data_IF_014000924332
#
_entry.id   IF_014000924332
#
_cell.length_a   1.000
_cell.length_b   1.000
_cell.length_c   1.000
_cell.angle_alpha   90.00
_cell.angle_beta   90.00
_cell.angle_gamma   90.00
#
_symmetry.space_group_name_H-M   'P 1'
#
loop_
_entity.id
_entity.type
_entity.pdbx_description
1 polymer ?
#
# COMPACT_ATOMS: atom_id res chain seq x y z
N UNK A 1 -29.82 -20.44 -15.13
CA UNK A 1 -30.85 -22.07 -14.82
C UNK A 1 -31.13 -20.98 -13.48
N UNK A 2 -32.52 -20.58 -13.32
CA UNK A 2 -33.04 -19.97 -12.34
C UNK A 2 -33.35 -21.02 -11.48
N UNK A 3 -33.61 -20.49 -10.17
CA UNK A 3 -34.48 -21.34 -9.16
C UNK A 3 -34.72 -20.25 -8.10
N UNK A 4 -35.98 -20.19 -7.48
CA UNK A 4 -36.59 -19.59 -6.94
C UNK A 4 -37.14 -19.81 -5.81
N UNK A 5 -36.89 -19.26 -4.79
CA UNK A 5 -37.27 -18.83 -3.33
C UNK A 5 -38.65 -19.65 -3.03
N UNK A 6 -39.10 -19.99 -1.57
CA UNK A 6 -40.28 -19.72 -1.17
C UNK A 6 -40.01 -19.24 0.44
N UNK A 7 -40.93 -18.29 0.99
CA UNK A 7 -40.80 -18.40 2.20
C UNK A 7 -42.46 -18.81 2.90
N UNK A 8 -42.36 -18.88 4.24
CA UNK A 8 -43.53 -18.99 5.16
C UNK A 8 -43.20 -19.19 6.37
N UNK A 9 -43.38 -18.19 6.99
CA UNK A 9 -44.16 -17.76 8.48
C UNK A 9 -44.45 -19.23 9.61
N UNK A 10 -44.16 -18.63 10.24
CA UNK A 10 -44.22 -19.31 12.00
C UNK A 10 -45.61 -19.76 12.43
N UNK A 11 -45.72 -20.84 14.29
CA UNK A 11 -46.56 -20.52 14.30
C UNK A 11 -45.72 -20.57 16.07
N UNK A 12 -45.92 -19.79 16.68
CA UNK A 12 -45.75 -19.45 17.95
C UNK A 12 -46.25 -20.19 19.16
N UNK A 13 -45.26 -20.70 20.42
CA UNK A 13 -45.69 -21.21 21.33
C UNK A 13 -44.40 -20.99 22.36
N UNK A 14 -45.28 -19.99 23.19
CA UNK A 14 -44.68 -19.10 24.52
C UNK A 14 -44.41 -19.92 25.78
N UNK A 15 -43.30 -20.49 26.43
CA UNK A 15 -43.09 -20.89 27.65
C UNK A 15 -41.74 -19.87 28.05
N UNK A 16 -42.42 -19.22 29.08
CA UNK A 16 -41.33 -18.36 29.75
C UNK A 16 -40.30 -18.82 30.52
N UNK A 17 -39.02 -18.41 30.68
CA UNK A 17 -38.14 -18.24 31.76
C UNK A 17 -37.11 -17.52 31.56
N UNK A 18 -36.30 -16.63 32.82
CA UNK A 18 -36.32 -15.14 32.47
C UNK A 18 -35.18 -14.40 31.66
N UNK A 19 -34.96 -13.58 31.07
CA UNK A 19 -33.93 -12.72 30.80
C UNK A 19 -32.92 -12.81 31.55
N UNK A 20 -31.76 -13.15 31.04
CA UNK A 20 -30.35 -13.26 31.27
C UNK A 20 -29.64 -13.04 29.95
N UNK A 21 -29.59 -11.70 29.45
CA UNK A 21 -28.72 -11.00 28.40
C UNK A 21 -27.45 -10.28 29.22
N UNK A 22 -26.45 -11.42 29.77
CA UNK A 22 -25.12 -11.31 29.64
C UNK A 22 -24.11 -12.59 29.84
N UNK A 23 -24.11 -13.50 28.88
CA UNK A 23 -23.66 -14.98 29.18
C UNK A 23 -22.16 -14.53 28.41
N UNK A 24 -21.60 -13.69 27.54
CA UNK A 24 -20.36 -13.49 27.16
C UNK A 24 -19.68 -12.54 27.82
N UNK A 25 -18.14 -13.01 27.63
CA UNK A 25 -17.34 -12.67 28.33
C UNK A 25 -17.40 -11.18 28.17
N UNK A 26 -16.53 -10.78 29.34
CA UNK A 26 -16.99 -8.59 29.21
C UNK A 26 -15.89 -8.12 29.08
N UNK A 27 -14.75 -8.49 28.99
CA UNK A 27 -13.65 -8.34 27.76
C UNK A 27 -13.84 -8.26 26.59
N UNK A 28 -13.89 -9.69 25.73
CA UNK A 28 -13.77 -9.68 24.62
C UNK A 28 -14.74 -10.22 23.74
N UNK A 29 -16.09 -10.41 24.24
CA UNK A 29 -17.11 -10.62 24.09
C UNK A 29 -17.65 -11.37 22.91
N UNK A 30 -16.75 -12.45 22.77
CA UNK A 30 -16.67 -13.13 21.70
C UNK A 30 -16.98 -14.79 22.25
N UNK A 31 -16.39 -14.94 23.44
CA UNK A 31 -16.68 -16.24 24.14
C UNK A 31 -17.72 -16.23 25.68
N UNK A 32 -18.25 -17.29 26.09
CA UNK A 32 -19.42 -17.32 27.13
C UNK A 32 -18.02 -17.29 28.12
N UNK A 33 -18.51 -16.42 29.48
CA UNK A 33 -18.21 -16.85 30.78
C UNK A 33 -17.49 -18.04 31.33
N UNK A 34 -16.64 -18.01 32.03
CA UNK A 34 -16.10 -19.20 32.28
C UNK A 34 -16.65 -19.51 33.45
N UNK A 35 -17.10 -21.12 33.89
CA UNK A 35 -17.83 -21.32 35.04
C UNK A 35 -17.23 -22.43 35.41
N UNK A 36 -16.87 -22.70 36.76
CA UNK A 36 -16.26 -23.32 37.36
C UNK A 36 -17.04 -24.95 38.81
N UNK A 37 -18.48 -24.55 37.92
CA UNK A 37 -19.00 -25.44 38.38
C UNK A 37 -19.94 -25.03 39.48
N UNK A 38 -19.06 -24.12 40.73
CA UNK A 38 -20.01 -23.11 41.58
C UNK A 38 -20.19 -21.75 41.54
N UNK A 39 -19.57 -20.92 40.40
CA UNK A 39 -19.25 -19.51 40.28
C UNK A 39 -19.13 -19.34 39.11
N UNK A 40 -19.82 -18.22 38.73
CA UNK A 40 -19.57 -17.96 36.81
C UNK A 40 -18.61 -16.55 36.91
N UNK A 41 -17.63 -16.57 36.16
CA UNK A 41 -16.71 -15.73 36.24
C UNK A 41 -16.60 -14.93 35.24
N UNK A 42 -17.08 -13.65 34.92
CA UNK A 42 -16.91 -12.37 34.35
C UNK A 42 -16.85 -12.81 33.03
N UNK A 43 -15.29 -13.40 32.68
CA UNK A 43 -14.28 -13.44 31.86
C UNK A 43 -14.52 -15.31 31.40
N UNK A 44 -14.54 -15.03 30.01
CA UNK A 44 -13.83 -16.30 29.58
C UNK A 44 -12.85 -17.43 29.51
N UNK A 45 -11.90 -16.93 30.51
CA UNK A 45 -10.54 -17.09 30.73
C UNK A 45 -9.69 -16.34 31.70
N UNK A 46 -8.38 -17.04 32.17
CA UNK A 46 -7.33 -15.36 32.55
C UNK A 46 -6.85 -14.49 32.26
N UNK A 47 -6.68 -15.32 30.84
CA UNK A 47 -6.21 -14.02 29.76
C UNK A 47 -7.22 -13.08 29.72
N UNK A 48 -8.17 -12.91 29.70
CA UNK A 48 -9.04 -12.06 29.61
C UNK A 48 -9.71 -11.22 30.82
N UNK A 49 -9.55 -11.82 32.53
CA UNK A 49 -10.01 -11.44 33.28
C UNK A 49 -8.11 -10.26 33.61
N UNK A 50 -6.84 -10.76 33.23
CA UNK A 50 -5.62 -10.19 33.38
C UNK A 50 -5.76 -8.81 32.42
N UNK A 51 -6.24 -8.80 31.13
CA UNK A 51 -6.47 -8.45 30.25
C UNK A 51 -7.11 -6.82 30.80
N UNK A 52 -8.60 -7.33 31.30
CA UNK A 52 -9.60 -6.51 31.43
C UNK A 52 -8.69 -5.40 33.34
N UNK A 53 -8.23 -6.28 33.86
CA UNK A 53 -7.41 -5.85 34.63
C UNK A 53 -6.49 -4.44 34.38
N UNK A 54 -6.20 -4.77 33.57
CA UNK A 54 -4.89 -3.73 32.80
C UNK A 54 -5.47 -2.68 31.96
N UNK A 55 -6.57 -2.70 32.05
CA UNK A 55 -7.90 -1.38 31.15
C UNK A 55 -7.69 -0.53 33.01
N UNK A 56 -8.06 -1.22 33.78
CA UNK A 56 -8.35 -0.19 34.96
C UNK A 56 -7.19 0.20 36.06
N UNK A 57 -5.79 -0.48 35.63
CA UNK A 57 -4.86 0.47 35.97
C UNK A 57 -4.48 1.24 35.02
N UNK A 58 -4.56 2.32 35.61
CA UNK A 58 -3.71 3.34 35.32
C UNK A 58 -2.41 2.97 36.36
N UNK A 59 -1.40 2.56 34.89
CA UNK A 59 0.52 3.20 36.12
C UNK A 59 0.22 3.36 36.67
N UNK A 60 -0.04 3.89 38.27
CA UNK A 60 0.60 4.51 39.20
C UNK A 60 1.08 6.02 38.65
N UNK A 61 0.54 6.81 38.71
CA UNK A 61 1.48 8.21 38.29
C UNK A 61 2.24 8.97 39.28
N UNK A 62 3.56 8.71 39.27
CA UNK A 62 4.63 9.46 40.11
C UNK A 62 4.48 10.84 39.81
N UNK A 63 3.66 11.30 40.53
CA UNK A 63 3.80 13.00 41.32
C UNK A 63 4.11 13.68 39.96
N UNK A 64 2.63 13.91 39.56
CA UNK A 64 2.99 15.13 38.30
C UNK A 64 3.03 16.52 38.81
N UNK A 65 4.09 17.01 38.59
CA UNK A 65 4.40 18.82 38.53
C UNK A 65 3.02 19.76 38.03
N UNK A 66 2.68 20.75 38.35
CA UNK A 66 1.33 21.00 37.80
C UNK A 66 1.39 21.43 36.11
N UNK A 67 0.67 21.43 35.42
CA UNK A 67 0.01 21.40 34.34
C UNK A 67 0.52 22.93 33.94
N UNK A 68 1.32 23.28 33.33
CA UNK A 68 1.55 24.23 32.11
C UNK A 68 2.25 24.08 30.87
N UNK A 69 0.96 24.41 30.17
CA UNK A 69 1.57 23.61 28.56
C UNK A 69 2.53 24.96 27.66
N UNK A 70 3.47 23.88 27.99
CA UNK A 70 4.82 24.49 27.64
C UNK A 70 5.41 23.54 26.61
N UNK A 71 5.62 24.19 25.21
CA UNK A 71 6.48 23.29 23.96
C UNK A 71 7.58 22.40 24.78
N UNK A 72 8.29 20.99 24.79
CA UNK A 72 9.13 20.29 25.22
C UNK A 72 8.09 19.17 26.43
N UNK A 73 6.79 19.38 27.25
CA UNK A 73 6.98 18.25 27.74
C UNK A 73 7.14 16.49 27.71
N UNK A 74 6.82 16.29 26.23
CA UNK A 74 7.13 15.21 25.39
C UNK A 74 8.95 14.30 25.35
N UNK A 75 9.25 13.14 25.86
CA UNK A 75 10.12 12.50 25.60
C UNK A 75 10.65 13.20 24.61
N UNK A 76 12.24 13.01 24.17
CA UNK A 76 13.09 13.77 24.01
C UNK A 76 13.53 12.26 22.46
N UNK A 77 13.10 11.33 23.18
CA UNK A 77 13.82 10.43 21.69
C UNK A 77 12.24 9.43 20.94
N UNK A 78 11.05 9.05 22.09
CA UNK A 78 9.61 8.61 21.16
C UNK A 78 8.92 9.48 21.00
N UNK A 79 8.86 11.14 21.41
CA UNK A 79 7.69 12.11 21.20
C UNK A 79 6.67 12.14 21.58
N UNK A 80 6.21 10.38 21.81
CA UNK A 80 4.63 9.91 21.85
C UNK A 80 4.56 9.64 23.14
N UNK A 81 4.87 9.86 24.51
CA UNK A 81 5.02 10.12 25.89
C UNK A 81 5.29 10.81 26.47
N UNK A 82 4.71 11.64 27.75
CA UNK A 82 5.51 12.67 28.79
C UNK A 82 6.53 12.22 29.10
N UNK A 83 7.61 13.07 29.61
CA UNK A 83 9.09 13.36 30.26
C UNK A 83 8.73 12.84 31.13
N UNK A 84 9.56 11.46 31.79
CA UNK A 84 9.98 11.20 33.38
C UNK A 84 9.66 11.92 34.48
N UNK A 85 8.63 11.76 35.33
CA UNK A 85 9.41 12.55 36.53
C UNK A 85 9.29 11.47 37.55
N UNK A 86 11.03 11.92 38.44
CA UNK A 86 10.91 10.72 39.21
C UNK A 86 10.80 11.15 40.58
N UNK A 87 9.86 12.04 41.12
CA UNK A 87 9.64 12.40 42.39
C UNK A 87 10.26 14.12 42.53
N UNK A 88 11.41 14.55 42.00
CA UNK A 88 12.33 15.45 42.16
C UNK A 88 13.00 16.42 40.77
N UNK A 89 13.33 15.52 39.96
CA UNK A 89 13.64 15.83 38.62
C UNK A 89 12.52 15.29 37.20
N UNK A 90 12.60 16.20 36.13
CA UNK A 90 11.95 15.84 35.16
C UNK A 90 12.82 15.06 34.44
N UNK A 91 13.31 13.68 34.01
CA UNK A 91 13.79 13.39 32.94
C UNK A 91 13.71 13.63 31.51
N UNK A 92 14.76 13.94 30.85
CA UNK A 92 14.20 14.10 29.15
C UNK A 92 13.56 13.06 28.32
N UNK A 93 13.46 12.04 29.29
CA UNK A 93 12.83 10.76 28.70
C UNK A 93 11.98 10.03 29.20
N UNK A 94 10.67 9.47 28.75
CA UNK A 94 9.65 8.49 29.14
C UNK A 94 10.09 7.45 30.09
N UNK A 95 10.86 6.46 29.72
CA UNK A 95 11.54 5.74 30.32
C UNK A 95 12.99 5.82 30.47
N UNK A 96 13.83 4.16 30.92
CA UNK A 96 15.25 4.04 31.18
C UNK A 96 15.20 3.53 29.41
N UNK A 97 14.49 3.01 28.85
CA UNK A 97 14.49 2.07 27.90
C UNK A 97 14.96 4.05 26.83
N UNK A 98 13.77 4.36 26.59
CA UNK A 98 14.20 5.54 25.66
C UNK A 98 15.64 6.05 26.01
N UNK A 99 16.03 6.28 27.25
CA UNK A 99 17.23 6.85 27.31
C UNK A 99 18.38 6.31 26.70
N UNK A 100 18.41 4.79 27.31
CA UNK A 100 19.20 4.01 27.16
C UNK A 100 19.54 3.82 24.94
N UNK A 101 18.22 3.97 24.29
CA UNK A 101 18.62 4.32 23.29
C UNK A 101 19.04 5.62 22.96
N UNK A 102 18.84 6.48 23.49
CA UNK A 102 19.26 8.20 22.96
C UNK A 102 20.91 8.38 23.70
N UNK A 103 21.47 7.28 24.41
CA UNK A 103 22.99 7.60 24.38
C UNK A 103 23.97 7.05 23.36
N UNK A 104 23.11 6.65 22.28
CA UNK A 104 24.14 6.97 21.11
C UNK A 104 23.93 8.03 20.04
N UNK A 105 23.49 8.94 20.35
CA UNK A 105 23.05 10.04 19.45
C UNK A 105 24.52 10.97 19.25
N UNK A 106 24.86 11.07 17.83
CA UNK A 106 26.00 12.30 17.47
C UNK A 106 24.87 13.27 17.08
N UNK A 107 25.49 14.85 17.41
CA UNK A 107 24.48 16.03 16.40
C UNK A 107 24.75 15.47 15.17
N UNK A 108 23.57 14.79 14.36
CA UNK A 108 23.39 15.21 12.87
C UNK A 108 22.66 16.31 12.45
N UNK A 109 23.84 16.81 11.92
CA UNK A 109 23.15 18.52 10.68
C UNK A 109 22.34 18.09 9.50
N UNK A 110 21.30 17.88 10.23
CA UNK A 110 19.78 18.07 9.07
C UNK A 110 18.51 18.03 9.64
N UNK A 111 17.56 18.38 8.75
CA UNK A 111 16.26 18.46 9.48
C UNK A 111 15.34 17.53 9.11
N UNK A 112 14.51 16.95 9.92
CA UNK A 112 13.22 16.23 9.78
C UNK A 112 12.36 16.67 8.11
N UNK A 113 12.65 15.36 7.50
CA UNK A 113 12.01 15.46 5.95
C UNK A 113 10.18 15.39 6.39
N UNK A 114 9.33 15.17 7.37
CA UNK A 114 8.14 15.69 7.77
C UNK A 114 7.66 16.52 7.31
N UNK A 115 6.76 16.79 6.18
CA UNK A 115 5.98 18.30 6.32
C UNK A 115 5.49 19.55 7.56
N UNK A 116 6.47 20.62 7.31
CA UNK A 116 6.23 21.50 8.60
C UNK A 116 6.95 20.94 9.69
N UNK A 117 7.90 20.53 9.75
CA UNK A 117 8.88 20.12 10.69
C UNK A 117 10.43 20.59 10.96
N UNK A 118 10.48 21.45 11.90
CA UNK A 118 12.17 22.03 11.58
C UNK A 118 12.87 21.22 12.62
N UNK A 119 12.43 20.14 13.31
CA UNK A 119 13.31 19.66 14.59
C UNK A 119 14.33 18.85 13.28
N UNK A 120 15.59 18.56 14.55
CA UNK A 120 16.78 17.77 13.73
C UNK A 120 16.04 16.76 14.00
N UNK A 121 16.94 15.72 12.35
CA UNK A 121 16.30 14.16 13.06
C UNK A 121 17.67 13.76 13.47
N UNK A 122 16.96 12.11 14.01
CA UNK A 122 17.87 11.41 15.09
C UNK A 122 18.77 10.50 14.11
N UNK A 123 20.09 10.73 15.16
CA UNK A 123 21.18 9.33 14.17
C UNK A 123 21.12 8.28 15.64
N UNK A 124 21.21 7.10 14.66
CA UNK A 124 21.52 6.02 15.60
C UNK A 124 22.88 5.73 15.42
N UNK A 125 23.65 5.57 16.88
CA UNK A 125 25.10 5.56 16.90
C UNK A 125 25.65 4.46 15.60
N UNK A 126 24.96 3.38 15.51
CA UNK A 126 25.48 2.00 14.77
C UNK A 126 24.60 1.96 13.31
N UNK A 127 24.15 2.92 13.28
CA UNK A 127 22.65 2.29 11.86
C UNK A 127 22.50 3.78 10.98
N UNK A 128 21.93 2.97 9.79
CA UNK A 128 21.50 4.04 8.65
C UNK A 128 21.01 5.71 9.59
N UNK A 129 21.44 7.11 8.88
CA UNK A 129 20.67 7.90 9.22
C UNK A 129 19.07 7.72 9.36
N UNK A 130 18.47 8.29 10.51
CA UNK A 130 16.85 8.26 10.07
C UNK A 130 16.83 9.86 9.81
N UNK A 131 15.58 9.74 8.11
CA UNK A 131 15.29 10.98 7.93
C UNK A 131 14.42 11.82 8.46
N UNK A 132 14.01 11.64 9.48
CA UNK A 132 13.04 11.95 10.86
C UNK A 132 13.05 11.86 12.19
N UNK A 133 12.56 13.28 12.44
CA UNK A 133 12.76 13.18 14.06
C UNK A 133 11.89 12.53 14.82
N UNK A 134 11.36 11.10 14.17
CA UNK A 134 10.09 10.47 15.14
C UNK A 134 9.76 9.47 14.58
N UNK A 135 9.16 8.09 15.18
CA UNK A 135 8.72 7.18 14.25
C UNK A 135 7.48 7.58 13.23
N UNK A 136 6.33 8.60 13.93
CA UNK A 136 5.50 9.28 13.76
C UNK A 136 5.74 10.29 12.45
N UNK A 137 6.69 10.74 12.84
CA UNK A 137 6.94 11.37 11.39
C UNK A 137 7.30 11.00 10.08
N UNK A 138 8.29 9.25 10.39
CA UNK A 138 8.40 8.64 9.59
C UNK A 138 7.06 7.74 9.12
N UNK A 139 6.40 7.37 9.94
CA UNK A 139 5.13 7.13 9.13
C UNK A 139 4.05 7.59 8.51
N UNK A 140 4.09 9.16 8.72
CA UNK A 140 3.80 10.68 7.97
C UNK A 140 4.36 10.35 6.43
N UNK A 141 5.68 10.42 6.78
CA UNK A 141 6.55 10.60 5.27
C UNK A 141 6.73 9.86 4.57
N UNK A 142 6.19 8.40 4.95
CA UNK A 142 6.24 7.00 4.35
C UNK A 142 5.00 6.86 3.33
N UNK A 143 3.56 7.53 3.77
CA UNK A 143 2.56 7.62 3.44
C UNK A 143 1.97 9.45 3.30
N UNK A 144 2.86 10.02 2.80
CA UNK A 144 2.31 11.24 2.27
C UNK A 144 1.63 11.44 0.90
N UNK A 145 0.56 12.58 1.09
CA UNK A 145 -0.42 12.33 -0.64
C UNK A 145 0.85 13.08 -1.41
N UNK A 146 0.59 11.89 -2.78
CA UNK A 146 1.79 12.41 -3.61
C UNK A 146 1.57 13.50 -4.76
N UNK A 147 0.81 14.31 -4.02
CA UNK A 147 -0.02 15.78 -4.88
C UNK A 147 0.60 16.81 -3.63
N UNK A 148 0.38 16.96 -2.81
CA UNK A 148 0.67 17.94 -1.93
C UNK A 148 1.44 17.81 -1.14
N UNK A 149 1.85 16.13 -0.68
CA UNK A 149 3.07 16.18 0.32
C UNK A 149 2.71 17.10 1.71
N UNK A 150 2.07 17.13 2.18
CA UNK A 150 1.51 18.26 3.43
C UNK A 150 0.47 16.34 4.42
N UNK A 151 -0.24 16.05 3.53
CA UNK A 151 -1.23 15.29 4.78
C UNK A 151 -0.76 13.50 4.15
N UNK A 152 -1.48 12.54 5.09
CA UNK A 152 -1.27 11.17 4.77
C UNK A 152 -2.60 10.76 3.59
N UNK A 153 -2.01 10.10 2.60
CA UNK A 153 -2.70 9.59 1.81
C UNK A 153 -3.91 8.63 2.53
N UNK A 154 -4.90 8.82 1.74
CA UNK A 154 -5.84 8.03 2.58
C UNK A 154 -5.80 5.99 2.05
N UNK A 155 -6.64 5.18 2.39
CA UNK A 155 -6.42 3.58 2.32
C UNK A 155 -6.81 3.45 0.69
N UNK A 156 -7.69 3.90 0.12
CA UNK A 156 -8.36 3.24 -1.25
C UNK A 156 -7.31 4.57 -2.48
N UNK A 157 -6.49 5.88 -1.99
CA UNK A 157 -6.11 6.66 -3.08
C UNK A 157 -4.75 7.14 -2.22
N UNK A 158 -3.78 7.37 -3.80
CA UNK A 158 -2.46 7.87 -3.51
C UNK A 158 -2.60 9.55 -3.31
N UNK A 159 -3.64 9.93 -2.66
CA UNK A 159 -4.35 11.50 -2.72
C UNK A 159 -4.98 11.63 -0.91
N UNK A 160 -4.73 12.52 -0.14
CA UNK A 160 -5.47 13.01 0.92
C UNK A 160 -6.70 13.25 0.82
N UNK A 161 -7.58 13.70 -0.07
CA UNK A 161 -8.76 14.38 -0.42
C UNK A 161 -9.08 14.31 -1.65
N UNK A 162 -10.16 14.74 -2.10
CA UNK A 162 -10.78 14.72 -3.40
C UNK A 162 -10.01 15.87 -4.08
N UNK A 163 -10.14 16.78 -3.80
CA UNK A 163 -9.57 18.25 -4.01
C UNK A 163 -7.90 17.90 -4.48
N UNK A 164 -7.36 16.90 -3.89
CA UNK A 164 -6.00 16.62 -4.41
C UNK A 164 -5.65 15.65 -5.38
N UNK A 165 -7.14 14.73 -5.60
CA UNK A 165 -7.60 14.48 -6.92
C UNK A 165 -7.71 15.36 -7.98
N UNK A 166 -8.68 15.78 -7.70
CA UNK A 166 -9.21 17.08 -8.81
C UNK A 166 -7.99 17.60 -9.71
N UNK A 167 -7.21 17.96 -8.46
CA UNK A 167 -5.89 18.80 -9.01
C UNK A 167 -4.84 18.52 -9.95
N UNK A 168 -4.73 16.75 -9.22
CA UNK A 168 -4.41 16.02 -10.35
C UNK A 168 -4.48 15.67 -11.67
N UNK A 169 -5.96 15.49 -11.73
CA UNK A 169 -6.74 15.52 -13.47
C UNK A 169 -6.54 16.53 -13.81
N UNK A 170 -6.83 17.69 -12.53
CA UNK A 170 -6.65 18.82 -13.90
C UNK A 170 -5.57 19.29 -14.57
N UNK A 171 -4.75 19.63 -13.71
CA UNK A 171 -2.89 19.61 -13.99
C UNK A 171 -2.78 18.00 -15.17
N UNK A 172 -3.85 17.33 -15.54
CA UNK A 172 -2.92 16.03 -16.25
C UNK A 172 -3.31 16.07 -17.70
N UNK A 173 -2.56 15.32 -18.72
CA UNK A 173 -1.52 14.24 -18.23
C UNK A 173 -0.16 15.03 -17.43
N UNK A 174 0.24 14.20 -16.17
CA UNK A 174 0.94 14.39 -15.56
C UNK A 174 1.43 13.55 -14.66
N UNK A 175 3.19 13.22 -14.48
CA UNK A 175 3.81 12.36 -13.92
C UNK A 175 4.37 12.90 -12.55
N UNK A 176 3.98 12.66 -11.53
CA UNK A 176 4.03 12.78 -10.58
C UNK A 176 5.06 11.89 -9.56
N UNK A 177 6.14 12.66 -9.03
CA UNK A 177 7.03 11.63 -8.19
C UNK A 177 6.72 11.25 -7.10
N UNK A 178 7.31 9.38 -6.99
CA UNK A 178 7.27 9.16 -5.49
C UNK A 178 8.07 8.91 -4.72
N UNK A 179 8.15 9.57 -3.75
CA UNK A 179 9.19 9.42 -2.88
C UNK A 179 9.76 8.08 -2.86
N UNK A 180 11.27 7.71 -2.60
CA UNK A 180 11.89 6.31 -2.86
C UNK A 180 11.26 5.84 -0.78
N UNK A 181 11.13 6.38 -0.01
CA UNK A 181 10.49 5.87 1.19
C UNK A 181 9.14 5.67 1.34
N UNK A 182 8.55 6.12 0.23
CA UNK A 182 7.05 6.47 0.01
C UNK A 182 6.34 4.78 -0.07
N UNK A 183 5.55 4.07 0.84
CA UNK A 183 4.84 2.99 0.48
C UNK A 183 4.26 2.69 -0.50
N UNK A 184 4.11 3.49 -1.73
CA UNK A 184 3.93 3.49 -3.16
C UNK A 184 4.96 2.70 -4.00
N UNK A 185 5.95 3.48 -3.79
CA UNK A 185 6.89 3.46 -4.43
C UNK A 185 7.59 2.08 -3.79
N UNK A 186 7.69 1.27 -2.88
CA UNK A 186 8.00 0.39 -1.97
C UNK A 186 7.61 -0.60 -2.60
N UNK A 187 6.16 -0.83 -2.67
CA UNK A 187 4.57 -1.66 -3.41
C UNK A 187 5.18 -2.04 -4.83
N UNK A 188 5.57 -1.00 -5.93
CA UNK A 188 5.89 -0.74 -6.89
C UNK A 188 6.87 -1.53 -7.25
N UNK A 189 8.38 -0.99 -6.36
CA UNK A 189 9.73 -1.82 -6.42
C UNK A 189 9.88 -3.02 -6.04
N UNK A 190 8.61 -3.86 -5.25
CA UNK A 190 8.74 -4.68 -4.65
C UNK A 190 7.56 -5.49 -5.69
N UNK A 191 6.97 -5.30 -6.88
CA UNK A 191 6.25 -5.92 -8.00
C UNK A 191 7.17 -6.46 -9.07
N UNK A 192 8.00 -5.32 -8.93
CA UNK A 192 9.10 -4.97 -10.04
C UNK A 192 9.82 -6.47 -10.10
N UNK A 193 10.25 -6.24 -8.74
CA UNK A 193 11.35 -7.05 -8.16
C UNK A 193 10.91 -8.79 -8.18
N UNK A 194 9.64 -9.08 -7.65
CA UNK A 194 9.00 -10.21 -7.05
C UNK A 194 8.54 -10.74 -8.86
N UNK A 195 8.55 -10.33 -9.53
CA UNK A 195 8.33 -10.55 -11.19
C UNK A 195 9.48 -10.95 -12.03
N UNK A 196 10.84 -10.89 -11.22
CA UNK A 196 12.15 -10.89 -12.08
C UNK A 196 12.12 -12.42 -12.45
N UNK A 197 12.64 -12.80 -13.79
CA UNK A 197 12.43 -14.32 -13.97
C UNK A 197 13.58 -14.71 -14.81
N UNK A 198 14.89 -13.47 -15.39
CA UNK A 198 16.41 -13.74 -15.63
C UNK A 198 16.84 -14.19 -14.70
N UNK A 199 17.61 -15.24 -15.22
CA UNK A 199 18.98 -15.56 -14.27
C UNK A 199 20.07 -14.21 -13.47
N UNK A 200 19.99 -13.32 -14.66
CA UNK A 200 20.68 -12.26 -14.10
C UNK A 200 20.00 -11.42 -12.79
N UNK A 201 21.31 -10.56 -11.78
CA UNK A 201 20.34 -10.13 -10.34
C UNK A 201 19.37 -8.89 -11.10
N UNK A 202 17.98 -8.70 -10.09
CA UNK A 202 17.16 -7.82 -10.24
C UNK A 202 17.65 -6.66 -10.57
N UNK A 203 17.86 -5.75 -11.71
CA UNK A 203 18.26 -4.20 -11.46
C UNK A 203 17.56 -3.88 -10.27
N UNK A 204 18.22 -2.81 -9.27
CA UNK A 204 18.18 -1.31 -8.66
C UNK A 204 16.38 -0.67 -9.17
N UNK A 205 15.39 -0.81 -8.94
CA UNK A 205 14.22 0.46 -8.64
C UNK A 205 14.91 1.85 -8.59
N UNK A 206 15.26 2.63 -9.30
CA UNK A 206 15.92 4.04 -8.92
C UNK A 206 14.69 5.39 -8.78
N UNK A 207 13.53 5.43 -9.47
CA UNK A 207 12.15 5.96 -9.59
C UNK A 207 11.05 5.34 -9.94
N UNK A 208 10.30 6.04 -9.36
CA UNK A 208 8.51 5.53 -9.28
C UNK A 208 7.75 7.26 -9.57
N UNK A 209 7.42 7.02 -10.52
CA UNK A 209 6.21 7.92 -10.63
C UNK A 209 4.58 7.64 -10.94
N UNK A 210 3.75 8.13 -10.66
CA UNK A 210 1.97 8.11 -10.81
C UNK A 210 1.93 8.79 -11.74
N UNK A 211 1.38 7.72 -12.95
CA UNK A 211 0.69 8.77 -14.01
C UNK A 211 -0.23 8.77 -13.88
N UNK A 212 -1.13 10.23 -13.89
CA UNK A 212 -2.10 10.54 -13.53
C UNK A 212 -2.68 11.04 -15.21
N UNK A 213 -4.03 10.86 -15.56
CA UNK A 213 -5.03 11.19 -16.56
C UNK A 213 -5.73 12.37 -16.54
N UNK A 214 -6.21 12.55 -17.46
CA UNK A 214 -7.33 13.75 -17.44
C UNK A 214 -8.93 13.25 -16.89
N UNK A 215 -9.36 13.71 -16.45
CA UNK A 215 -10.83 12.92 -16.05
C UNK A 215 -11.81 13.16 -17.60
N UNK A 216 -11.70 13.47 -18.31
CA UNK A 216 -12.16 13.26 -19.48
C UNK A 216 -11.12 12.21 -20.46
N UNK A 217 -10.02 11.73 -19.86
CA UNK A 217 -9.57 10.62 -20.36
C UNK A 217 -10.50 8.96 -19.42
N UNK A 218 -10.73 9.78 -18.43
CA UNK A 218 -11.51 8.46 -17.44
C UNK A 218 -12.93 8.42 -18.09
N UNK A 219 -13.66 9.40 -18.56
CA UNK A 219 -15.17 9.45 -19.54
C UNK A 219 -15.07 9.82 -21.07
N UNK A 220 -13.76 9.72 -21.74
CA UNK A 220 -14.15 10.45 -23.21
C UNK A 220 -13.12 9.35 -23.69
N UNK A 221 -13.95 8.69 -24.52
CA UNK A 221 -13.11 7.13 -25.26
C UNK A 221 -12.10 7.48 -26.56
N UNK A 222 -12.11 8.71 -26.70
CA UNK A 222 -11.31 9.33 -28.06
C UNK A 222 -10.08 9.77 -28.10
N UNK A 223 -9.24 10.33 -26.62
CA UNK A 223 -8.13 10.57 -26.32
C UNK A 223 -7.66 9.97 -25.82
N UNK A 224 -7.92 8.45 -24.68
CA UNK A 224 -7.38 7.43 -24.29
C UNK A 224 -6.86 6.37 -25.69
N UNK A 225 -7.35 6.56 -26.72
CA UNK A 225 -7.09 5.80 -27.79
C UNK A 225 -5.85 5.73 -27.84
N UNK A 226 -4.80 6.84 -27.71
CA UNK A 226 -3.53 7.35 -28.84
C UNK A 226 -2.62 6.64 -27.07
N UNK A 227 -2.80 6.39 -26.10
CA UNK A 227 -2.04 5.98 -25.06
C UNK A 227 -1.16 4.42 -25.19
N UNK A 228 -2.15 3.68 -25.38
CA UNK A 228 -1.69 2.40 -26.22
C UNK A 228 -2.05 2.51 -27.88
N UNK A 229 -1.27 2.96 -29.09
CA UNK A 229 -1.67 2.60 -30.00
C UNK A 229 -1.54 1.67 -30.88
N UNK A 230 -2.63 0.64 -31.25
CA UNK A 230 -2.41 -0.44 -32.42
C UNK A 230 -1.54 -0.27 -33.65
N UNK A 231 -1.60 1.00 -33.94
CA UNK A 231 -0.79 0.83 -35.48
C UNK A 231 0.58 1.12 -34.88
N UNK A 232 1.28 1.19 -33.72
CA UNK A 232 2.86 0.84 -33.78
C UNK A 232 2.91 -0.42 -33.24
N UNK A 233 2.37 -1.32 -33.07
CA UNK A 233 2.05 -2.86 -32.94
C UNK A 233 3.05 -3.28 -34.51
N UNK A 234 4.29 -4.26 -33.41
CA UNK A 234 5.33 -4.87 -34.25
C UNK A 234 6.29 -3.90 -34.80
N UNK A 235 6.36 -2.36 -34.44
CA UNK A 235 7.37 -2.10 -35.18
C UNK A 235 9.13 -2.48 -34.27
N UNK A 236 8.93 -2.67 -33.35
CA UNK A 236 10.18 -3.59 -32.85
C UNK A 236 10.97 -5.15 -33.22
N UNK A 237 9.17 -5.68 -33.93
CA UNK A 237 9.75 -7.17 -33.56
C UNK A 237 9.35 -7.38 -35.35
N UNK A 238 8.43 -6.71 -35.77
CA UNK A 238 7.91 -7.48 -37.06
C UNK A 238 6.72 -8.16 -36.99
N UNK A 239 6.27 -8.58 -35.94
CA UNK A 239 5.32 -9.86 -35.29
C UNK A 239 5.25 -10.13 -34.30
N UNK A 240 4.06 -10.59 -33.77
CA UNK A 240 4.09 -11.17 -32.32
C UNK A 240 2.99 -12.64 -32.34
N UNK A 241 3.05 -12.85 -31.12
CA UNK A 241 3.00 -14.22 -30.56
C UNK A 241 1.41 -14.61 -30.88
N UNK A 242 -0.09 -13.97 -30.68
CA UNK A 242 -0.89 -13.80 -30.41
C UNK A 242 -1.67 -12.44 -31.80
N UNK A 243 -0.64 -12.27 -32.76
CA UNK A 243 -1.38 -11.28 -33.77
C UNK A 243 -1.35 -9.90 -33.10
N UNK A 244 -2.00 -8.78 -33.62
CA UNK A 244 -1.71 -7.84 -33.96
C UNK A 244 -3.07 -7.00 -32.26
N UNK A 245 -2.15 -7.16 -31.25
CA UNK A 245 -2.66 -6.42 -29.77
C UNK A 245 -1.67 -5.71 -29.12
N UNK A 246 -2.05 -5.28 -27.97
CA UNK A 246 -1.12 -4.81 -27.00
C UNK A 246 -1.10 -5.70 -25.80
N UNK A 247 0.69 -6.04 -26.03
CA UNK A 247 1.55 -7.08 -25.33
C UNK A 247 1.47 -6.57 -23.67
N UNK A 248 0.95 -7.17 -22.69
CA UNK A 248 1.75 -7.13 -21.31
C UNK A 248 2.18 -8.39 -20.77
N UNK A 249 2.81 -8.52 -19.73
CA UNK A 249 3.27 -9.34 -18.80
C UNK A 249 2.94 -8.87 -17.47
N UNK A 250 2.88 -10.17 -16.66
CA UNK A 250 3.42 -10.32 -14.95
C UNK A 250 4.28 -10.31 -14.64
N UNK A 251 5.16 -10.64 -15.53
CA UNK A 251 6.95 -10.92 -15.66
C UNK A 251 7.69 -9.89 -16.21
N UNK A 252 8.31 -8.60 -14.70
CA UNK A 252 9.06 -7.91 -15.09
C UNK A 252 10.37 -8.10 -16.00
N UNK A 253 10.86 -8.86 -15.96
CA UNK A 253 12.34 -9.44 -16.40
C UNK A 253 11.48 -9.77 -18.36
N UNK A 254 10.92 -9.90 -18.63
CA UNK A 254 9.87 -10.13 -19.75
C UNK A 254 9.40 -9.33 -20.67
N UNK A 255 9.49 -7.91 -19.74
CA UNK A 255 8.74 -6.36 -20.02
C UNK A 255 10.18 -5.74 -20.50
N UNK A 256 11.18 -5.70 -19.87
CA UNK A 256 12.47 -5.61 -20.01
C UNK A 256 13.27 -5.63 -20.98
N UNK A 257 12.63 -6.67 -21.98
CA UNK A 257 13.87 -7.31 -23.01
C UNK A 257 13.05 -6.44 -24.44
N UNK A 258 11.62 -5.59 -23.87
CA UNK A 258 11.05 -4.73 -24.87
C UNK A 258 11.66 -3.01 -24.66
N UNK A 259 11.83 -3.36 -23.22
CA UNK A 259 12.89 -1.45 -23.01
C UNK A 259 13.85 -1.13 -23.38
N UNK A 260 14.05 0.12 -24.24
CA UNK A 260 14.67 0.32 -25.01
C UNK A 260 14.75 2.04 -24.77
N UNK A 261 16.33 2.26 -24.59
CA UNK A 261 16.27 4.46 -24.29
C UNK A 261 16.69 4.71 -25.89
N UNK A 262 15.93 5.73 -26.39
CA UNK A 262 16.11 6.01 -27.53
C UNK A 262 17.01 6.96 -27.43
N UNK A 263 17.50 7.86 -26.39
CA UNK A 263 18.39 8.31 -26.11
C UNK A 263 19.41 8.36 -24.45
N UNK A 264 20.32 8.75 -24.85
CA UNK A 264 21.55 8.37 -23.49
C UNK A 264 21.19 8.69 -22.34
N UNK A 265 20.93 7.96 -21.58
CA UNK A 265 19.98 7.38 -20.12
C UNK A 265 20.66 6.59 -19.53
N UNK A 266 20.97 6.36 -17.99
CA UNK A 266 21.94 5.52 -17.06
C UNK A 266 20.20 4.66 -16.50
N UNK A 267 19.22 5.10 -16.82
CA UNK A 267 18.31 4.35 -16.50
C UNK A 267 17.05 3.93 -17.76
N UNK A 268 16.66 2.55 -17.33
CA UNK A 268 15.72 2.04 -18.48
C UNK A 268 14.43 2.44 -17.98
N UNK A 269 13.23 2.23 -18.84
CA UNK A 269 11.89 2.74 -18.24
C UNK A 269 11.12 1.28 -18.66
N UNK A 270 10.16 1.01 -17.84
CA UNK A 270 9.05 -0.33 -18.37
C UNK A 270 7.46 1.13 -17.69
N UNK A 271 6.23 0.71 -18.15
CA UNK A 271 5.54 1.00 -17.28
C UNK A 271 4.59 -0.36 -16.58
N UNK A 272 4.15 0.20 -15.27
CA UNK A 272 3.43 -0.67 -14.80
C UNK A 272 1.84 -0.35 -14.97
N UNK A 273 1.00 -1.22 -15.70
CA UNK A 273 -0.71 -1.06 -16.18
C UNK A 273 -1.45 -1.51 -15.50
N UNK A 274 -2.66 -1.00 -15.34
CA UNK A 274 -3.82 -1.30 -15.26
C UNK A 274 -4.65 -2.04 -16.82
N UNK A 275 -5.04 -3.04 -16.66
CA UNK A 275 -5.59 -3.93 -17.45
C UNK A 275 -7.22 -4.41 -17.37
N UNK A 276 -8.31 -4.57 -18.15
CA UNK A 276 -9.23 -4.75 -18.24
C UNK A 276 -9.50 -6.10 -19.11
N UNK A 277 -9.31 -7.39 -18.03
CA UNK A 277 -8.66 -8.75 -18.45
C UNK A 277 -9.88 -9.08 -19.21
N UNK A 278 -11.69 -8.99 -18.86
CA UNK A 278 -12.32 -8.99 -18.79
C UNK A 278 -12.14 -11.09 -19.11
N UNK A 279 -12.91 -11.98 -20.09
CA UNK A 279 -12.85 -13.41 -20.21
C UNK A 279 -11.73 -13.81 -21.02
N UNK A 280 -10.53 -13.94 -20.34
CA UNK A 280 -9.39 -14.32 -21.00
C UNK A 280 -9.65 -15.90 -22.22
N UNK A 281 -8.37 -15.58 -23.19
CA UNK A 281 -8.74 -17.08 -23.98
C UNK A 281 -7.68 -17.54 -23.46
N UNK A 282 -7.55 -18.86 -22.93
CA UNK A 282 -6.06 -19.48 -22.21
C UNK A 282 -5.34 -19.86 -23.99
N UNK A 283 -3.83 -19.60 -23.63
CA UNK A 283 -3.54 -20.08 -25.06
C UNK A 283 -1.79 -20.72 -24.84
N UNK A 284 -1.53 -21.80 -24.99
CA UNK A 284 -0.19 -22.33 -24.47
C UNK A 284 0.95 -22.46 -26.09
N UNK A 285 0.44 -22.27 -27.10
CA UNK A 285 1.06 -21.99 -28.84
C UNK A 285 0.74 -20.81 -29.52
N UNK A 286 1.18 -20.52 -30.48
CA UNK A 286 1.24 -19.22 -31.15
C UNK A 286 -0.02 -19.38 -31.84
N UNK A 287 -0.51 -18.12 -32.19
CA UNK A 287 -1.92 -17.80 -32.85
C UNK A 287 -1.62 -16.68 -33.64
N UNK A 288 -0.51 -16.38 -34.15
CA UNK A 288 0.15 -15.05 -34.92
C UNK A 288 -0.88 -14.70 -36.05
N UNK A 289 -2.15 -14.66 -36.70
CA UNK A 289 -3.22 -14.37 -37.18
C UNK A 289 -4.18 -13.93 -36.90
N UNK A 290 -4.32 -13.47 -35.12
CA UNK A 290 -5.23 -12.72 -34.30
C UNK A 290 -5.17 -11.36 -34.69
N UNK A 291 -6.34 -10.56 -34.97
CA UNK A 291 -6.52 -9.23 -34.68
C UNK A 291 -7.77 -8.04 -33.79
N UNK A 292 -8.55 -9.46 -32.97
CA UNK A 292 -9.32 -9.51 -32.38
C UNK A 292 -8.88 -10.24 -31.25
N UNK A 293 -9.94 -10.58 -29.87
CA UNK A 293 -10.06 -11.77 -28.54
C UNK A 293 -10.97 -12.38 -29.62
N UNK A 294 -10.30 -14.01 -29.83
CA UNK A 294 -11.54 -15.21 -30.13
C UNK A 294 -13.34 -15.09 -29.76
N UNK A 295 -13.96 -15.50 -30.24
CA UNK A 295 -15.17 -15.17 -30.42
C UNK A 295 -15.56 -15.52 -29.08
N UNK A 296 -16.56 -14.04 -28.65
CA UNK A 296 -17.03 -14.72 -26.87
C UNK A 296 -15.93 -14.78 -26.18
N UNK A 297 -14.82 -13.80 -26.08
CA UNK A 297 -13.69 -13.76 -25.01
C UNK A 297 -12.92 -12.16 -25.29
N UNK A 298 -12.93 -11.28 -24.50
CA UNK A 298 -12.19 -9.86 -24.39
C UNK A 298 -10.89 -10.12 -24.63
N UNK A 299 -9.62 -10.58 -24.20
CA UNK A 299 -8.63 -10.47 -24.04
C UNK A 299 -7.61 -12.80 -24.40
N UNK A 300 -6.30 -12.53 -24.70
CA UNK A 300 -5.66 -13.68 -24.84
C UNK A 300 -4.43 -13.62 -22.97
N UNK A 301 -4.80 -15.12 -22.73
CA UNK A 301 -3.88 -15.52 -21.51
C UNK A 301 -3.32 -16.04 -22.40
N UNK A 302 -1.67 -15.75 -22.35
CA UNK A 302 -0.60 -16.98 -22.56
C UNK A 302 0.22 -17.63 -21.47
N UNK A 303 -0.39 -18.55 -21.00
CA UNK A 303 0.44 -19.23 -20.03
C UNK A 303 1.33 -19.86 -20.14
N UNK A 304 2.72 -19.79 -19.29
CA UNK A 304 3.90 -20.95 -19.46
C UNK A 304 3.36 -22.39 -19.80
N UNK A 305 4.05 -22.70 -21.22
CA UNK A 305 3.62 -23.93 -21.28
C UNK A 305 3.99 -24.23 -23.00
N UNK A 306 4.65 -24.94 -23.40
CA UNK A 306 4.37 -25.61 -24.89
C UNK A 306 5.88 -24.40 -25.06
N UNK A 307 5.47 -23.82 -26.14
CA UNK A 307 6.70 -23.05 -26.59
C UNK A 307 6.77 -21.24 -25.90
N UNK A 308 6.47 -21.13 -25.15
CA UNK A 308 5.95 -20.03 -24.01
C UNK A 308 7.24 -20.26 -22.48
N UNK A 309 8.13 -19.12 -22.52
CA UNK A 309 9.05 -19.23 -22.03
C UNK A 309 8.10 -18.55 -20.19
N UNK A 310 7.55 -17.73 -20.64
CA UNK A 310 6.96 -16.26 -20.06
C UNK A 310 5.06 -16.57 -20.38
N UNK A 311 4.52 -15.60 -19.27
CA UNK A 311 3.01 -15.08 -19.62
C UNK A 311 3.26 -13.99 -20.48
N UNK A 312 2.06 -14.12 -21.10
CA UNK A 312 1.69 -12.84 -21.41
C UNK A 312 0.09 -12.53 -21.72
N UNK A 313 0.40 -11.50 -21.36
CA UNK A 313 -1.39 -10.85 -21.56
C UNK A 313 -1.85 -10.03 -22.80
N UNK A 314 -2.65 -10.04 -23.68
CA UNK A 314 -3.02 -9.61 -24.50
C UNK A 314 -4.43 -9.08 -24.70
N UNK A 315 -4.33 -7.69 -24.85
CA UNK A 315 -5.68 -6.61 -25.13
C UNK A 315 -5.39 -6.19 -26.90
N UNK A 316 -6.92 -6.41 -27.15
CA UNK A 316 -7.21 -5.53 -28.62
C UNK A 316 -7.90 -4.60 -28.86
N UNK A 317 -7.97 -4.22 -28.10
CA UNK A 317 -8.61 -2.54 -27.54
C UNK A 317 -7.50 -1.57 -26.90
N UNK A 318 -7.94 -0.38 -27.38
CA UNK A 318 -7.12 0.57 -26.87
C UNK A 318 -7.20 0.88 -25.50
N UNK A 319 -8.42 0.60 -25.44
CA UNK A 319 -9.33 1.39 -24.02
C UNK A 319 -9.28 0.42 -22.90
N UNK A 320 -8.93 -1.02 -23.15
CA UNK A 320 -8.57 -1.45 -22.24
C UNK A 320 -7.22 -1.67 -21.64
N UNK A 321 -6.65 -1.05 -21.50
CA UNK A 321 -4.98 -0.70 -20.65
C UNK A 321 -4.70 0.67 -20.58
N UNK A 322 -4.59 1.21 -19.18
CA UNK A 322 -4.31 2.16 -18.84
C UNK A 322 -2.83 2.21 -18.37
N UNK A 323 -1.53 3.24 -18.63
CA UNK A 323 -0.71 3.23 -17.80
C UNK A 323 -0.94 4.14 -15.97
N UNK A 324 -0.52 3.36 -15.23
CA UNK A 324 -0.63 3.46 -13.94
C UNK A 324 0.47 3.84 -13.32
N UNK A 325 2.54 3.66 -13.56
CA UNK A 325 3.18 3.91 -13.02
C UNK A 325 4.29 4.00 -14.08
N UNK A 326 5.41 4.63 -13.88
CA UNK A 326 6.64 4.75 -14.69
C UNK A 326 7.97 4.32 -13.71
N UNK A 327 7.97 3.20 -14.13
CA UNK A 327 8.99 2.41 -13.30
C UNK A 327 10.29 2.95 -13.92
N UNK A 328 11.38 3.59 -13.22
CA UNK A 328 13.08 3.82 -13.84
C UNK A 328 13.77 3.09 -12.84
N UNK A 329 14.53 1.97 -13.58
CA UNK A 329 15.82 0.97 -13.04
C UNK A 329 16.81 1.08 -14.15
N UNK A 330 17.55 0.61 -13.32
CA UNK A 330 19.13 0.12 -13.78
C UNK A 330 19.19 -0.57 -15.10
N UNK A 331 20.03 -0.49 -16.39
CA UNK A 331 19.89 -1.92 -17.19
C UNK A 331 20.53 -2.65 -17.20
#
# INVERSE_FOLDING_TARGET
MAAHVPILSSPSTSANSPNNSNSLCDFCHSRPKFSNGTKIHPYCGKTCADKDKSKNQIPAMGNQPPQTTVSGANCNFCLARPKYFDGTKTHPFCSKTCAKNANGLTNATGTCQAPNCRNPFYTKSNGPLGRYCSAAHKALGETLCIMCFQAPKTTLSHFCSQLCTDNAEKGAPVILNIPVGHVTFKSVANQFKASWRHATPCPPVRRVYKICLPASSLAAYDTYRTSYDLNLFGKKTGWGRFGRGIYTSSTSSKSNDYSQNDCKSNLKAILLNKVIVGKGYKLTHDLTSLTAPPSGFDSVLAEKGGTLNYDELVVYANDAIRPSFLVMYEP
#
